data_IF_952002752281
#
_entry.id   IF_952002752281
#
_cell.length_a   1.000
_cell.length_b   1.000
_cell.length_c   1.000
_cell.angle_alpha   90.00
_cell.angle_beta   90.00
_cell.angle_gamma   90.00
#
_symmetry.space_group_name_H-M   'P 1'
#
loop_
_entity.id
_entity.type
_entity.pdbx_description
1 polymer ?
#
# COMPACT_ATOMS: atom_id res chain seq x y z
N UNK A 1 -9.50 -13.75 8.34
CA UNK A 1 -8.19 -12.84 8.73
C UNK A 1 -8.84 -11.16 8.24
N UNK A 2 -9.01 -10.56 9.57
CA UNK A 2 -9.49 -9.43 9.07
C UNK A 2 -8.00 -8.33 8.59
N UNK A 3 -8.43 -7.30 8.02
CA UNK A 3 -7.01 -6.75 7.90
C UNK A 3 -6.22 -6.79 6.79
N UNK A 4 -5.52 -8.11 6.26
CA UNK A 4 -4.53 -8.29 5.32
C UNK A 4 -5.33 -8.77 4.18
N UNK A 5 -4.92 -8.71 3.11
CA UNK A 5 -5.19 -9.50 1.76
C UNK A 5 -3.73 -9.90 1.40
N UNK A 6 -3.22 -10.90 0.43
CA UNK A 6 -2.52 -11.31 0.82
C UNK A 6 -1.21 -10.25 -0.43
N UNK A 7 0.26 -10.50 0.42
CA UNK A 7 0.95 -9.35 -0.63
C UNK A 7 1.09 -10.36 -1.79
N UNK A 8 1.17 -9.37 -2.99
CA UNK A 8 1.64 -9.87 -4.52
C UNK A 8 2.49 -9.03 -4.84
N UNK A 9 3.62 -9.18 -5.64
CA UNK A 9 4.73 -8.73 -6.48
C UNK A 9 3.94 -8.89 -7.90
N UNK A 10 4.59 -8.49 -8.85
CA UNK A 10 4.49 -7.65 -10.74
C UNK A 10 5.91 -6.96 -11.16
N UNK A 11 5.69 -7.21 -12.47
CA UNK A 11 7.02 -6.79 -13.35
C UNK A 11 6.39 -5.19 -13.61
N UNK A 12 5.44 -4.75 -13.71
CA UNK A 12 4.86 -3.94 -14.42
C UNK A 12 4.22 -2.56 -13.14
N UNK A 13 4.46 -1.66 -12.91
CA UNK A 13 3.77 -0.70 -12.15
C UNK A 13 2.37 0.13 -12.83
N UNK A 14 2.38 -0.13 -14.01
CA UNK A 14 1.34 0.64 -14.80
C UNK A 14 0.08 -0.15 -14.40
N UNK A 15 -0.02 -1.12 -14.49
CA UNK A 15 -1.24 -2.21 -14.47
C UNK A 15 -1.92 -1.94 -12.61
N UNK A 16 -1.17 -2.31 -11.75
CA UNK A 16 -1.44 -2.09 -10.54
C UNK A 16 -1.78 -0.42 -9.83
N UNK A 17 -0.93 0.32 -10.77
CA UNK A 17 -1.68 1.45 -10.38
C UNK A 17 -2.72 2.06 -10.82
N UNK A 18 -3.23 1.83 -12.06
CA UNK A 18 -3.93 2.18 -12.87
C UNK A 18 -5.79 1.28 -12.40
N UNK A 19 -5.18 0.34 -11.68
CA UNK A 19 -6.32 -0.52 -10.86
C UNK A 19 -7.15 0.20 -9.67
N UNK A 20 -6.00 0.58 -8.91
CA UNK A 20 -6.01 1.16 -7.82
C UNK A 20 -6.50 2.40 -8.26
N UNK A 21 -6.72 3.45 -9.01
CA UNK A 21 -7.35 4.44 -9.05
C UNK A 21 -8.32 4.58 -10.31
N UNK A 22 -8.93 3.53 -10.54
CA UNK A 22 -9.65 3.06 -11.39
C UNK A 22 -11.34 3.52 -10.55
N UNK A 23 -12.11 4.73 -10.93
CA UNK A 23 -13.54 4.48 -10.59
C UNK A 23 -14.52 3.41 -10.30
N UNK A 24 -14.94 3.34 -9.54
CA UNK A 24 -16.19 1.84 -9.29
C UNK A 24 -17.20 1.86 -9.19
N UNK A 25 -18.38 1.58 -9.88
CA UNK A 25 -19.75 2.19 -9.08
C UNK A 25 -19.99 1.32 -7.39
N UNK A 26 -18.96 0.63 -7.73
CA UNK A 26 -19.57 0.21 -5.95
C UNK A 26 -18.75 1.10 -4.75
N UNK A 27 -17.90 2.07 -5.48
CA UNK A 27 -17.26 3.22 -4.43
C UNK A 27 -18.32 4.15 -3.90
N UNK A 28 -17.91 4.76 -3.14
CA UNK A 28 -18.42 5.94 -2.31
C UNK A 28 -17.81 7.27 -3.16
N UNK A 29 -16.49 7.86 -3.32
CA UNK A 29 -15.87 8.40 -4.04
C UNK A 29 -14.95 8.04 -5.55
N UNK A 30 -14.29 8.55 -5.86
CA UNK A 30 -13.46 8.19 -6.58
C UNK A 30 -11.83 7.89 -5.91
N UNK A 31 -11.13 6.52 -5.92
CA UNK A 31 -9.92 6.30 -5.13
C UNK A 31 -8.82 7.44 -5.81
N UNK A 32 -8.41 7.41 -4.06
CA UNK A 32 -7.32 9.22 -4.48
C UNK A 32 -6.38 8.11 -3.92
N UNK A 33 -5.18 9.24 -4.09
CA UNK A 33 -3.57 9.07 -2.99
C UNK A 33 -3.83 9.79 -1.75
N UNK A 34 -3.36 8.99 -0.95
CA UNK A 34 -3.16 9.50 0.97
C UNK A 34 -2.87 9.64 1.16
N UNK A 35 -1.41 9.59 0.63
CA UNK A 35 -0.51 9.15 1.61
C UNK A 35 0.92 8.61 0.55
N UNK A 36 1.97 8.20 1.23
CA UNK A 36 3.26 7.74 0.55
C UNK A 36 4.26 9.09 0.15
N UNK A 37 5.37 8.24 -0.30
CA UNK A 37 6.14 9.51 -0.41
C UNK A 37 6.87 9.69 -2.36
N UNK A 38 5.85 9.78 -2.78
CA UNK A 38 5.83 10.20 -4.14
C UNK A 38 5.40 11.29 -4.15
N UNK A 39 6.11 12.72 -5.65
CA UNK A 39 5.76 13.36 -5.81
C UNK A 39 3.88 13.73 -6.34
N UNK A 40 3.77 12.68 -7.76
CA UNK A 40 2.84 12.65 -8.30
C UNK A 40 1.44 12.10 -7.38
N UNK A 41 0.59 12.81 -7.99
CA UNK A 41 -0.79 11.83 -7.56
C UNK A 41 -1.83 11.63 -8.67
N UNK A 42 -1.86 11.88 -9.94
CA UNK A 42 -2.52 10.99 -10.86
C UNK A 42 -1.83 9.90 -11.21
N UNK A 43 -2.31 8.99 -12.28
CA UNK A 43 -1.43 7.39 -13.03
C UNK A 43 -0.62 7.45 -13.40
N UNK A 44 -0.41 8.67 -14.76
CA UNK A 44 0.83 8.77 -15.48
C UNK A 44 1.98 9.34 -14.53
N UNK A 45 1.76 10.33 -13.81
CA UNK A 45 2.93 10.84 -12.72
C UNK A 45 3.76 9.88 -12.27
N UNK A 46 2.44 8.79 -11.29
CA UNK A 46 3.12 7.59 -10.38
C UNK A 46 3.65 6.89 -11.10
N UNK A 47 3.13 6.41 -12.38
CA UNK A 47 3.43 5.43 -12.97
C UNK A 47 4.80 5.52 -13.59
N UNK A 48 5.50 7.27 -14.01
CA UNK A 48 6.69 7.62 -13.89
C UNK A 48 7.50 7.61 -13.32
N UNK A 49 7.17 7.68 -11.92
CA UNK A 49 8.02 8.34 -11.40
C UNK A 49 8.59 6.51 -10.57
N UNK A 50 7.14 5.61 -10.63
CA UNK A 50 7.75 4.03 -9.97
C UNK A 50 8.81 3.26 -11.11
N UNK A 51 8.40 3.79 -12.43
CA UNK A 51 9.58 2.96 -14.01
C UNK A 51 10.91 3.87 -13.61
N UNK A 52 11.18 4.93 -12.71
CA UNK A 52 12.14 5.50 -12.71
C UNK A 52 13.20 4.31 -12.12
N UNK A 53 12.45 3.88 -10.67
CA UNK A 53 13.41 2.79 -9.96
C UNK A 53 13.40 1.67 -10.84
N UNK A 54 12.80 1.38 -12.20
CA UNK A 54 13.11 0.18 -12.57
C UNK A 54 14.58 0.01 -13.35
N UNK A 55 14.84 1.42 -13.58
CA UNK A 55 16.15 1.77 -14.68
C UNK A 55 17.61 1.27 -13.25
N UNK A 56 17.45 1.57 -11.96
CA UNK A 56 18.24 0.90 -11.44
C UNK A 56 18.96 -0.04 -11.12
N UNK A 57 17.96 -0.84 -11.39
CA UNK A 57 18.17 -2.25 -11.56
C UNK A 57 17.73 -3.52 -12.09
N UNK A 58 17.95 -3.13 -13.76
CA UNK A 58 17.14 -3.79 -15.14
C UNK A 58 17.06 -5.01 -14.14
N UNK A 59 17.99 -5.74 -13.64
CA UNK A 59 18.13 -7.43 -13.49
C UNK A 59 16.88 -7.64 -12.31
N UNK A 60 16.04 -6.68 -11.93
CA UNK A 60 14.88 -7.32 -10.99
C UNK A 60 13.56 -7.61 -11.83
N UNK A 61 13.37 -8.74 -11.86
CA UNK A 61 11.90 -9.14 -12.43
C UNK A 61 10.66 -8.89 -12.45
N UNK A 62 10.39 -8.85 -10.80
CA UNK A 62 9.13 -8.68 -10.24
C UNK A 62 9.55 -6.43 -9.34
N UNK A 63 9.64 -5.67 -9.81
CA UNK A 63 10.10 -4.50 -8.90
C UNK A 63 8.62 -4.22 -7.74
N UNK A 64 7.56 -4.69 -8.36
CA UNK A 64 6.35 -4.12 -7.76
C UNK A 64 6.17 -4.92 -6.52
N UNK A 65 5.43 -4.14 -5.73
CA UNK A 65 4.85 -4.39 -4.67
C UNK A 65 3.34 -3.81 -3.92
N UNK A 66 2.57 -4.81 -3.77
CA UNK A 66 1.42 -4.50 -3.65
C UNK A 66 0.72 -5.41 -2.48
N UNK A 67 0.19 -4.10 -1.57
CA UNK A 67 -0.74 -4.90 -0.51
C UNK A 67 -1.78 -3.95 -0.51
N UNK A 68 -2.67 -4.57 0.14
CA UNK A 68 -4.12 -3.64 1.14
C UNK A 68 -4.29 -4.31 2.56
N UNK A 69 -4.70 -3.21 3.12
CA UNK A 69 -4.83 -3.18 4.55
C UNK A 69 -6.34 -2.75 4.77
N UNK A 70 -7.40 -3.68 5.65
CA UNK A 70 -8.70 -3.04 4.99
C UNK A 70 -9.55 -3.02 6.75
N UNK A 71 -10.61 -2.19 6.76
CA UNK A 71 -10.97 -2.12 8.19
C UNK A 71 -12.41 -2.75 7.95
N UNK A 72 -12.81 -3.57 9.15
CA UNK A 72 -14.05 -3.76 8.99
C UNK A 72 -15.26 -2.82 8.66
N UNK A 73 -16.18 -3.74 8.22
CA UNK A 73 -17.08 -2.88 7.76
C UNK A 73 -18.40 -1.59 8.72
N UNK A 74 -18.37 -0.61 8.44
CA UNK A 74 -18.60 0.90 8.98
C UNK A 74 -17.67 1.53 10.15
N UNK A 75 -16.40 0.80 9.55
CA UNK A 75 -15.25 1.67 10.61
C UNK A 75 -14.64 2.51 9.46
N UNK A 76 -13.99 3.47 9.83
CA UNK A 76 -13.53 3.94 8.74
C UNK A 76 -12.85 5.43 9.79
N UNK A 77 -11.16 5.99 8.93
CA UNK A 77 -10.35 6.26 9.39
C UNK A 77 -10.02 7.43 8.52
N UNK A 78 -9.45 8.86 8.91
CA UNK A 78 -9.15 9.95 8.28
C UNK A 78 -7.90 9.51 7.29
N UNK A 79 -7.94 10.16 6.26
CA UNK A 79 -6.64 10.00 5.01
C UNK A 79 -5.50 10.06 6.28
N UNK A 80 -5.50 11.22 6.67
CA UNK A 80 -3.67 11.40 8.06
C UNK A 80 -3.87 10.23 8.73
N UNK A 81 -4.92 9.74 9.20
CA UNK A 81 -4.74 8.00 10.30
C UNK A 81 -4.15 7.33 9.24
N UNK A 82 -4.81 6.99 8.18
CA UNK A 82 -4.47 5.42 6.91
C UNK A 82 -3.30 6.06 6.93
N UNK A 83 -2.60 7.75 6.34
CA UNK A 83 -1.36 7.44 5.99
C UNK A 83 -0.12 7.02 6.94
N UNK A 84 -0.33 7.61 8.14
CA UNK A 84 0.08 7.33 9.29
C UNK A 84 0.48 5.53 9.21
N UNK A 85 -0.71 5.11 9.71
CA UNK A 85 -0.71 3.25 10.07
C UNK A 85 0.19 3.52 8.81
N UNK A 86 -0.41 3.57 7.76
CA UNK A 86 0.52 2.65 5.96
C UNK A 86 2.04 3.01 6.67
N UNK A 87 2.48 3.93 6.83
CA UNK A 87 4.04 4.35 7.15
C UNK A 87 4.49 3.75 8.33
N UNK A 88 3.46 3.42 9.05
CA UNK A 88 3.87 2.62 10.21
C UNK A 88 4.64 1.60 9.81
N UNK A 89 3.39 0.67 8.87
CA UNK A 89 3.17 -0.56 8.57
C UNK A 89 4.23 -0.63 7.92
N UNK A 90 4.43 0.00 6.79
CA UNK A 90 5.80 -0.06 5.66
C UNK A 90 7.32 0.11 6.81
N UNK A 91 7.15 0.40 7.22
CA UNK A 91 8.38 1.09 8.22
C UNK A 91 8.45 -0.48 8.68
N UNK A 92 7.67 -1.13 9.72
CA UNK A 92 7.60 -2.65 10.33
C UNK A 92 7.83 -4.03 9.10
N UNK A 93 7.66 -3.98 8.05
CA UNK A 93 8.02 -4.63 7.07
C UNK A 93 9.96 -4.41 6.59
N UNK A 94 10.07 -3.67 6.87
CA UNK A 94 11.02 -3.45 6.13
C UNK A 94 11.51 -2.44 5.40
N UNK A 95 10.38 -1.60 4.75
CA UNK A 95 10.72 -0.99 3.71
C UNK A 95 11.57 0.56 4.19
N UNK A 96 12.55 1.06 3.49
CA UNK A 96 13.20 2.11 4.24
C UNK A 96 12.36 3.45 3.58
N UNK A 97 12.42 4.54 3.74
CA UNK A 97 11.92 5.79 3.58
C UNK A 97 12.16 6.36 1.99
N UNK A 98 13.26 5.69 1.42
CA UNK A 98 13.63 5.92 0.67
C UNK A 98 13.02 5.09 -0.87
N UNK A 99 12.35 3.99 -0.42
CA UNK A 99 11.35 3.31 -1.68
C UNK A 99 10.29 3.71 -1.65
N UNK A 100 9.79 3.77 -2.77
CA UNK A 100 9.19 5.16 -3.50
C UNK A 100 7.51 3.87 -3.39
N UNK A 101 6.50 4.59 -2.80
CA UNK A 101 5.53 3.54 -2.62
C UNK A 101 3.65 5.31 -2.13
N UNK A 102 3.13 4.66 -2.72
CA UNK A 102 1.85 5.65 -2.63
C UNK A 102 0.47 4.47 -2.06
N UNK A 103 0.08 5.10 -1.40
CA UNK A 103 -1.30 4.78 -0.72
C UNK A 103 -2.84 5.31 -1.31
N UNK A 104 -3.27 4.24 -1.81
CA UNK A 104 -4.85 4.78 -2.83
C UNK A 104 -5.95 4.44 -1.67
N UNK A 105 -6.48 5.44 -1.44
CA UNK A 105 -7.87 4.91 -0.53
C UNK A 105 -9.22 4.42 -1.31
N UNK A 106 -9.55 2.94 -0.83
CA UNK A 106 -10.96 2.82 -1.47
C UNK A 106 -12.00 2.72 -0.50
N UNK A 107 -12.96 3.63 -0.97
CA UNK A 107 -14.10 3.77 0.13
C UNK A 107 -15.53 3.07 -0.57
N UNK A 108 -16.00 1.57 0.11
CA UNK A 108 -17.01 0.92 -0.31
C UNK A 108 -17.88 0.49 0.67
N UNK A 109 -18.70 -0.10 -0.08
CA UNK A 109 -19.66 -0.83 1.45
C UNK A 109 -19.24 -1.91 2.01
N UNK A 110 -18.28 -2.59 1.04
CA UNK A 110 -17.52 -3.48 2.09
C UNK A 110 -16.72 -2.68 3.11
N UNK A 111 -16.47 -1.45 3.17
CA UNK A 111 -15.47 -1.13 4.37
C UNK A 111 -14.34 0.03 3.81
N UNK A 112 -13.73 0.92 4.59
CA UNK A 112 -12.41 1.59 3.69
C UNK A 112 -11.37 0.13 3.74
N UNK A 113 -10.63 0.56 2.45
CA UNK A 113 -9.64 0.09 2.43
C UNK A 113 -8.50 0.75 1.99
N UNK A 114 -7.28 0.84 2.01
CA UNK A 114 -6.25 1.42 0.70
C UNK A 114 -5.19 0.40 0.52
N UNK A 115 -5.32 0.31 -0.59
CA UNK A 115 -4.07 -0.03 -1.57
C UNK A 115 -2.41 0.34 -1.75
N UNK A 116 -1.62 -0.04 -1.25
CA UNK A 116 -0.49 -0.01 -1.06
C UNK A 116 0.27 -0.27 -2.26
N UNK A 117 1.10 0.43 -3.33
CA UNK A 117 1.96 0.17 -4.11
C UNK A 117 3.34 0.85 -3.82
N UNK A 118 4.28 -0.42 -3.95
CA UNK A 118 5.19 0.33 -3.37
C UNK A 118 6.42 -0.26 -4.58
N UNK A 119 8.09 0.43 -4.97
CA UNK A 119 8.83 -0.47 -5.73
C UNK A 119 10.05 -0.95 -4.39
N UNK A 120 10.02 -2.16 -4.90
CA UNK A 120 11.52 -3.36 -4.06
C UNK A 120 12.43 -2.34 -4.05
N UNK A 121 12.96 -1.45 -5.10
CA UNK A 121 14.32 -1.36 -5.53
C UNK A 121 13.99 0.17 -4.75
N UNK A 122 15.56 0.34 -3.76
CA UNK A 122 15.16 1.62 -3.09
C UNK A 122 15.73 2.92 -3.90
N UNK A 123 15.43 3.34 -4.20
CA UNK A 123 15.80 5.12 -4.69
C UNK A 123 17.07 5.61 -4.47
N UNK A 124 17.55 5.20 -3.13
CA UNK A 124 18.66 6.11 -2.34
C UNK A 124 19.82 5.05 -2.70
N UNK A 125 19.84 3.81 -2.61
CA UNK A 125 21.13 3.17 -2.70
C UNK A 125 20.39 1.47 -3.57
N UNK A 126 19.21 1.98 -4.46
CA UNK A 126 19.57 0.69 -5.16
C UNK A 126 19.44 -0.96 -4.40
N UNK A 127 19.31 -1.09 -3.06
CA UNK A 127 18.88 -2.07 -2.58
C UNK A 127 17.53 -2.60 -3.16
N UNK A 128 17.54 -4.19 -2.79
CA UNK A 128 16.15 -4.60 -2.91
C UNK A 128 15.39 -4.96 -1.93
N UNK A 129 14.36 -4.83 -1.55
CA UNK A 129 13.63 -5.76 -0.34
C UNK A 129 13.28 -7.01 -0.94
N UNK A 130 13.32 -7.83 0.02
CA UNK A 130 13.69 -9.12 0.01
C UNK A 130 12.35 -9.81 0.65
N UNK A 131 11.79 -8.99 1.71
CA UNK A 131 10.31 -9.62 2.49
C UNK A 131 10.26 -11.18 2.79
N UNK A 132 11.84 -11.59 3.41
CA UNK A 132 11.15 -13.02 3.77
C UNK A 132 10.01 -13.13 4.63
N UNK A 133 9.30 -14.10 4.81
CA UNK A 133 8.11 -14.36 5.38
C UNK A 133 7.05 -13.30 5.59
N UNK A 134 6.78 -12.64 4.35
CA UNK A 134 6.15 -10.92 4.78
C UNK A 134 5.19 -11.44 4.84
N UNK A 135 4.10 -12.42 4.65
CA UNK A 135 2.77 -12.50 4.71
C UNK A 135 2.43 -12.78 6.71
N UNK A 136 3.67 -13.98 7.07
CA UNK A 136 3.23 -13.96 8.36
C UNK A 136 3.52 -12.74 9.44
N UNK A 137 4.51 -11.81 8.91
CA UNK A 137 4.90 -10.62 9.30
C UNK A 137 4.22 -9.57 9.31
N UNK A 138 3.39 -9.32 8.47
CA UNK A 138 2.56 -8.52 7.71
C UNK A 138 1.13 -9.22 8.85
N UNK A 139 0.87 -9.89 8.74
CA UNK A 139 -0.65 -10.25 9.88
C UNK A 139 -0.10 -10.06 11.31
N UNK A 140 1.11 -10.04 11.79
CA UNK A 140 0.96 -9.85 13.39
C UNK A 140 1.59 -8.64 13.15
N UNK A 141 1.63 -7.52 12.26
CA UNK A 141 1.93 -6.31 12.37
C UNK A 141 0.47 -5.45 12.54
N UNK A 142 -0.30 -5.96 11.23
CA UNK A 142 -1.77 -5.59 10.87
C UNK A 142 -2.74 -5.57 12.80
N UNK A 143 -2.51 -6.80 13.60
CA UNK A 143 -2.93 -7.08 14.52
C UNK A 143 -2.18 -6.10 15.31
N UNK A 144 -1.23 -5.45 15.66
CA UNK A 144 -0.77 -4.40 16.26
C UNK A 144 -1.24 -3.03 16.20
N UNK A 145 -1.21 -2.80 14.45
CA UNK A 145 -1.27 -1.17 14.35
C UNK A 145 -2.94 -0.45 14.20
N UNK A 146 -3.43 -2.05 13.38
CA UNK A 146 -4.80 -1.46 12.86
C UNK A 146 -6.14 -1.56 13.69
N UNK A 147 -6.90 -0.32 14.13
CA UNK A 147 -7.81 -0.39 15.23
C UNK A 147 -9.09 -1.42 15.21
N UNK A 148 -8.39 -2.74 15.32
CA UNK A 148 -9.70 -3.66 14.93
C UNK A 148 -9.74 -4.33 16.05
N UNK A 149 -11.42 -4.30 16.24
CA UNK A 149 -12.13 -4.96 17.10
C UNK A 149 -12.13 -4.18 18.37
N UNK A 150 -11.81 -3.17 17.89
CA UNK A 150 -11.64 -2.11 19.39
C UNK A 150 -13.07 -2.04 20.02
N UNK A 151 -13.72 -2.12 19.30
CA UNK A 151 -14.69 -1.95 20.03
C UNK A 151 -15.41 -3.49 20.64
N UNK A 152 -14.94 -3.49 20.49
CA UNK A 152 -15.45 -4.60 21.56
C UNK A 152 -14.90 -4.42 22.28
N UNK A 153 -14.41 -4.27 22.37
CA UNK A 153 -14.42 -4.15 22.78
C UNK A 153 -14.03 -3.65 23.84
N UNK A 154 -14.60 -3.46 23.89
CA UNK A 154 -14.66 -3.29 24.55
C UNK A 154 -14.80 -2.97 25.14
N UNK A 155 -14.86 -3.23 25.60
CA UNK A 155 -15.01 -2.90 26.09
C UNK A 155 -15.03 -3.00 26.50
#
# INVERSE_FOLDING_TARGET
MKGMQKISRGKNFSGVVLYALKPGSHHKCTPYVIGGNMDGSDGGDLIAEFDATKTLRPDVAKPVWHNSLRLPKNEALTDAQWSGIADDYMSRMGFSETHLRCYVLHDDAAGQHIHIIASRIDLSNRSLYLGKNENLISTRIIQLILPMNSGHGTK
#
